data_IF_738286743209
#
_entry.id   IF_738286743209
#
_cell.length_a   1.000
_cell.length_b   1.000
_cell.length_c   1.000
_cell.angle_alpha   90.00
_cell.angle_beta   90.00
_cell.angle_gamma   90.00
#
_symmetry.space_group_name_H-M   'P 1'
#
loop_
_entity.id
_entity.type
_entity.pdbx_description
1 polymer ?
#
# COMPACT_ATOMS: atom_id res chain seq x y z
N UNK A 1 -42.79 35.04 -30.80
CA UNK A 1 -42.37 34.01 -29.70
C UNK A 1 -42.65 32.35 -30.09
N UNK A 2 -42.42 31.99 -31.22
CA UNK A 2 -41.59 30.80 -30.97
C UNK A 2 -40.34 30.42 -31.11
N UNK A 3 -39.73 31.52 -31.35
CA UNK A 3 -38.38 31.66 -31.34
C UNK A 3 -37.33 32.22 -30.26
N UNK A 4 -38.33 32.29 -29.11
CA UNK A 4 -37.69 32.21 -28.00
C UNK A 4 -37.82 30.92 -27.06
N UNK A 5 -38.81 30.25 -27.51
CA UNK A 5 -38.60 28.82 -26.68
C UNK A 5 -38.04 28.15 -27.51
N UNK A 6 -37.44 27.94 -28.42
CA UNK A 6 -36.55 27.21 -29.13
C UNK A 6 -35.37 27.23 -29.05
N UNK A 7 -34.77 28.63 -28.45
CA UNK A 7 -33.51 28.75 -27.60
C UNK A 7 -33.94 28.28 -26.61
N UNK A 8 -34.83 28.83 -25.49
CA UNK A 8 -34.54 28.13 -24.37
C UNK A 8 -34.44 26.45 -24.31
N UNK A 9 -35.41 25.57 -25.02
CA UNK A 9 -35.32 24.30 -24.78
C UNK A 9 -33.85 24.13 -25.45
N UNK A 10 -33.33 24.30 -26.56
CA UNK A 10 -31.69 24.14 -26.58
C UNK A 10 -30.81 24.13 -25.73
N UNK A 11 -30.79 25.80 -24.89
CA UNK A 11 -29.99 25.74 -23.76
C UNK A 11 -30.28 24.75 -22.52
N UNK A 12 -31.79 24.74 -22.38
CA UNK A 12 -31.72 23.24 -21.30
C UNK A 12 -31.24 22.13 -21.67
N UNK A 13 -30.85 21.48 -23.07
CA UNK A 13 -30.79 20.38 -23.58
C UNK A 13 -29.17 20.47 -23.40
N UNK A 14 -28.96 21.65 -23.72
CA UNK A 14 -27.42 21.79 -23.90
C UNK A 14 -26.62 21.87 -22.59
N UNK A 15 -27.62 22.08 -21.65
CA UNK A 15 -27.20 21.85 -19.81
C UNK A 15 -27.30 20.50 -18.90
N UNK A 16 -28.40 19.39 -20.39
CA UNK A 16 -28.38 18.19 -19.62
C UNK A 16 -27.27 17.38 -20.43
N UNK A 17 -27.02 17.87 -21.37
CA UNK A 17 -26.14 16.90 -21.91
C UNK A 17 -24.41 16.96 -21.43
N UNK A 18 -24.57 18.56 -20.99
CA UNK A 18 -23.22 19.01 -19.68
C UNK A 18 -23.16 17.74 -18.60
N UNK A 19 -24.31 17.48 -18.18
CA UNK A 19 -24.12 17.16 -16.68
C UNK A 19 -23.55 15.33 -16.90
N UNK A 20 -22.00 15.90 -17.13
CA UNK A 20 -21.13 14.61 -16.88
C UNK A 20 -21.17 13.61 -16.83
N UNK A 21 -20.25 12.87 -17.93
CA UNK A 21 -20.23 11.51 -18.01
C UNK A 21 -18.95 11.88 -16.53
N UNK A 22 -19.33 11.59 -15.52
CA UNK A 22 -19.02 11.53 -14.40
C UNK A 22 -17.76 9.80 -14.04
N UNK A 23 -16.90 10.55 -14.92
CA UNK A 23 -15.17 9.34 -14.94
C UNK A 23 -15.40 8.41 -13.68
N UNK A 24 -16.15 7.27 -13.78
CA UNK A 24 -15.40 6.34 -13.12
C UNK A 24 -14.19 6.52 -12.60
N UNK A 25 -13.77 6.26 -11.24
CA UNK A 25 -12.12 6.13 -11.04
C UNK A 25 -11.76 4.95 -11.04
N UNK A 26 -10.52 4.96 -11.92
CA UNK A 26 -9.85 3.24 -12.63
C UNK A 26 -9.29 2.99 -10.98
N UNK A 27 -9.62 1.91 -10.75
CA UNK A 27 -8.89 1.97 -9.10
C UNK A 27 -7.25 0.67 -9.19
N UNK A 28 -7.32 -0.12 -10.70
CA UNK A 28 -6.61 -0.91 -11.08
C UNK A 28 -5.36 0.31 -11.36
N UNK A 29 -3.72 -0.26 -11.16
CA UNK A 29 -2.76 0.71 -11.20
C UNK A 29 -3.10 2.20 -10.93
N UNK A 30 -3.72 2.56 -10.47
CA UNK A 30 -3.82 3.95 -9.54
C UNK A 30 -2.60 4.48 -9.62
N UNK A 31 -1.80 5.21 -9.81
CA UNK A 31 -1.00 5.87 -9.10
C UNK A 31 -1.02 6.83 -7.94
N UNK A 32 -0.35 7.02 -7.53
CA UNK A 32 -0.71 7.99 -5.80
C UNK A 32 -1.29 9.47 -6.24
N UNK A 33 -0.96 9.87 -7.24
CA UNK A 33 -1.08 10.97 -7.68
C UNK A 33 -2.74 11.23 -8.54
N UNK A 34 -3.00 9.95 -9.01
CA UNK A 34 -4.36 9.73 -9.30
C UNK A 34 -4.91 9.81 -8.74
N UNK A 35 -4.99 9.08 -7.21
CA UNK A 35 -5.55 8.85 -6.39
C UNK A 35 -5.55 10.54 -5.50
N UNK A 36 -5.09 10.69 -4.99
CA UNK A 36 -5.16 12.37 -5.47
C UNK A 36 -5.81 13.03 -5.60
N UNK A 37 -5.62 13.10 -6.98
CA UNK A 37 -6.55 13.75 -8.05
C UNK A 37 -8.33 13.14 -7.54
N UNK A 38 -8.18 11.97 -8.11
CA UNK A 38 -9.75 11.29 -7.37
C UNK A 38 -10.12 12.07 -6.14
N UNK A 39 -9.19 11.92 -5.34
CA UNK A 39 -10.29 12.97 -4.42
C UNK A 39 -10.03 13.92 -4.29
N UNK A 40 -9.59 14.95 -4.67
CA UNK A 40 -9.55 16.16 -5.13
C UNK A 40 -11.00 16.48 -5.74
N UNK A 41 -10.66 15.59 -7.02
CA UNK A 41 -12.45 16.14 -7.72
C UNK A 41 -13.54 15.70 -7.74
N UNK A 42 -13.66 14.57 -6.43
CA UNK A 42 -14.69 13.96 -5.71
C UNK A 42 -15.05 12.61 -6.37
N UNK A 43 -14.28 12.39 -7.51
CA UNK A 43 -14.83 10.82 -8.28
C UNK A 43 -14.05 9.76 -7.77
N UNK A 44 -13.77 9.96 -6.26
CA UNK A 44 -12.89 8.66 -5.09
C UNK A 44 -13.61 9.41 -4.11
N UNK A 45 -13.24 8.48 -3.19
CA UNK A 45 -13.56 8.56 -1.74
C UNK A 45 -12.81 7.68 -1.06
N UNK A 46 -11.80 8.06 0.27
CA UNK A 46 -10.81 6.88 0.84
C UNK A 46 -11.45 5.60 1.19
N UNK A 47 -12.90 5.80 1.84
CA UNK A 47 -13.56 4.58 2.17
C UNK A 47 -13.96 3.91 0.53
N UNK A 48 -14.04 4.17 -0.46
CA UNK A 48 -14.40 3.88 -1.77
C UNK A 48 -13.21 2.67 -2.07
N UNK A 49 -11.81 3.93 -1.50
CA UNK A 49 -10.84 2.83 -1.87
C UNK A 49 -10.09 2.04 -1.01
N UNK A 50 -10.25 1.95 0.04
CA UNK A 50 -9.81 1.30 0.87
C UNK A 50 -10.99 -0.06 1.40
N UNK A 51 -12.26 -0.19 0.88
CA UNK A 51 -12.91 -1.13 0.52
C UNK A 51 -12.74 -1.73 -0.75
N UNK A 52 -12.38 -1.36 -1.71
CA UNK A 52 -11.66 -2.20 -2.93
C UNK A 52 -10.30 -2.43 -2.31
N UNK A 53 -9.70 -2.36 -1.63
CA UNK A 53 -8.41 -3.07 -1.56
C UNK A 53 -8.83 -3.99 -0.60
N UNK A 54 -9.63 -3.84 0.51
CA UNK A 54 -9.97 -4.76 1.13
C UNK A 54 -10.50 -6.18 0.54
N UNK A 55 -11.56 -5.99 -0.14
CA UNK A 55 -12.03 -7.05 -1.43
C UNK A 55 -11.48 -7.62 -2.11
N UNK A 56 -9.85 -6.88 -2.21
CA UNK A 56 -9.07 -7.63 -3.37
C UNK A 56 -7.78 -8.77 -2.50
N UNK A 57 -8.01 -8.09 -1.28
CA UNK A 57 -6.99 -8.57 -0.14
C UNK A 57 -8.17 -10.13 0.22
N UNK A 58 -9.25 -10.18 0.49
CA UNK A 58 -10.19 -11.16 1.04
C UNK A 58 -10.00 -12.16 -0.38
N UNK A 59 -10.38 -11.87 -1.70
CA UNK A 59 -10.15 -12.67 -2.83
C UNK A 59 -8.94 -13.59 -2.80
N UNK A 60 -7.62 -12.62 -3.02
CA UNK A 60 -6.72 -13.06 -3.72
C UNK A 60 -5.58 -13.63 -2.17
N UNK A 61 -5.47 -13.06 -1.53
CA UNK A 61 -4.89 -13.41 0.12
C UNK A 61 -5.05 -14.92 0.16
N UNK A 62 -6.31 -15.69 0.50
CA UNK A 62 -6.11 -16.81 0.50
C UNK A 62 -5.29 -18.01 -0.17
N UNK A 63 -4.90 -17.38 -1.58
CA UNK A 63 -4.35 -17.42 -2.10
C UNK A 63 -2.59 -17.24 -2.15
N UNK A 64 -2.19 -16.09 -1.84
CA UNK A 64 -1.03 -15.23 -2.21
C UNK A 64 -0.33 -15.30 -0.66
N UNK A 65 -1.03 -15.32 0.23
CA UNK A 65 -0.14 -14.88 1.91
C UNK A 65 0.58 -14.01 1.65
N UNK A 66 -0.26 -12.75 0.79
CA UNK A 66 0.77 -11.53 0.92
C UNK A 66 0.74 -10.46 1.80
N UNK A 67 -0.62 -10.39 2.62
CA UNK A 67 -1.19 -9.93 4.01
C UNK A 67 -1.17 -10.82 5.28
N UNK A 68 -0.78 -11.01 5.87
CA UNK A 68 -0.59 -11.43 7.17
C UNK A 68 -1.62 -11.00 8.43
N UNK A 69 -1.93 -9.66 8.20
CA UNK A 69 -3.16 -9.33 9.24
C UNK A 69 -3.69 -7.96 8.37
N UNK A 70 -4.94 -7.85 8.57
CA UNK A 70 -5.98 -6.31 8.19
C UNK A 70 -5.81 -5.84 9.12
N UNK A 71 -5.82 -4.37 9.30
CA UNK A 71 -6.28 -3.20 10.04
C UNK A 71 -7.59 -3.20 10.16
N UNK A 72 -8.18 -3.90 11.73
CA UNK A 72 -9.83 -3.71 11.91
C UNK A 72 -10.26 -2.39 11.76
N UNK A 73 -9.25 -1.05 11.85
CA UNK A 73 -9.72 0.30 11.91
C UNK A 73 -9.34 0.78 11.04
N UNK A 74 -9.21 0.05 9.77
CA UNK A 74 -9.05 1.04 7.94
C UNK A 74 -9.84 1.74 7.86
N UNK A 75 -11.43 1.17 7.48
CA UNK A 75 -12.43 1.62 6.87
C UNK A 75 -12.34 3.09 7.83
N UNK A 76 -12.88 2.97 9.63
CA UNK A 76 -12.98 3.95 10.15
C UNK A 76 -11.88 4.84 10.25
N UNK A 77 -10.72 4.99 9.98
CA UNK A 77 -9.50 5.70 9.06
C UNK A 77 -9.68 6.45 8.25
N UNK A 78 -10.56 5.40 6.91
CA UNK A 78 -10.89 6.06 5.94
C UNK A 78 -11.91 6.87 6.15
N UNK A 79 -13.42 6.46 6.87
CA UNK A 79 -14.43 7.52 6.76
C UNK A 79 -13.65 8.68 7.19
N UNK A 80 -13.18 8.79 8.28
CA UNK A 80 -12.10 10.16 9.34
C UNK A 80 -11.69 10.96 8.01
N UNK A 81 -10.66 10.26 7.07
CA UNK A 81 -10.01 11.04 6.53
C UNK A 81 -11.27 11.80 5.05
N UNK A 82 -12.24 11.31 4.93
CA UNK A 82 -13.25 11.51 3.99
C UNK A 82 -14.16 13.22 5.04
N UNK A 83 -14.48 12.70 5.80
CA UNK A 83 -14.92 13.91 6.90
C UNK A 83 -14.21 15.23 6.52
N UNK A 84 -12.86 15.17 6.89
CA UNK A 84 -12.08 16.25 6.99
C UNK A 84 -11.99 16.62 5.62
N UNK A 85 -11.69 15.92 4.70
CA UNK A 85 -12.04 16.48 2.93
C UNK A 85 -13.18 17.35 2.84
N UNK A 86 -14.53 16.60 3.51
CA UNK A 86 -15.80 17.44 3.33
C UNK A 86 -15.78 18.75 3.80
N UNK A 87 -14.66 18.77 5.22
CA UNK A 87 -14.96 19.89 5.92
C UNK A 87 -13.90 20.63 5.44
N UNK A 88 -13.12 21.08 4.85
CA UNK A 88 -12.08 21.42 3.82
C UNK A 88 -10.50 21.40 5.08
N UNK A 89 -10.65 20.69 6.17
CA UNK A 89 -9.96 20.47 7.32
C UNK A 89 -8.49 19.41 6.91
N UNK A 90 -8.74 18.89 5.61
CA UNK A 90 -7.97 17.46 5.24
C UNK A 90 -6.37 18.28 5.03
N UNK A 91 -5.79 17.87 5.97
CA UNK A 91 -4.20 18.75 5.88
C UNK A 91 -3.50 16.73 6.01
N UNK A 92 -2.12 16.79 5.19
CA UNK A 92 -1.25 16.17 4.47
C UNK A 92 -1.07 15.42 3.43
N UNK A 93 -0.18 15.21 2.72
CA UNK A 93 0.14 14.72 1.52
C UNK A 93 0.04 13.28 0.87
N UNK A 94 -0.90 12.57 2.42
CA UNK A 94 -1.19 11.04 2.08
C UNK A 94 -2.57 11.03 2.78
N UNK A 95 -3.63 11.94 3.07
CA UNK A 95 -4.70 12.10 3.67
C UNK A 95 -5.36 10.73 3.23
N UNK A 96 -5.98 9.80 3.88
CA UNK A 96 -7.26 9.03 3.22
C UNK A 96 -6.34 8.24 2.17
N UNK A 97 -5.36 7.98 1.72
CA UNK A 97 -4.12 6.77 0.96
C UNK A 97 -3.79 5.32 1.95
N UNK A 98 -4.41 4.49 1.67
CA UNK A 98 -4.38 3.16 2.36
C UNK A 98 -2.67 2.65 1.92
N UNK A 99 -1.97 2.21 3.17
CA UNK A 99 -0.90 1.86 2.97
C UNK A 99 -0.72 0.53 3.44
N UNK A 100 0.07 -0.60 3.38
CA UNK A 100 0.47 -1.17 4.26
C UNK A 100 2.23 -1.40 4.71
N UNK A 101 2.23 -1.95 5.84
CA UNK A 101 3.36 -1.63 6.54
C UNK A 101 3.90 -3.55 6.13
N UNK A 102 4.95 -3.43 6.31
CA UNK A 102 5.70 -4.84 6.41
C UNK A 102 5.73 -5.21 8.33
N UNK A 103 5.24 -6.86 8.48
CA UNK A 103 5.05 -6.98 9.88
C UNK A 103 6.55 -6.47 10.67
N UNK A 104 7.23 -6.60 10.45
CA UNK A 104 8.25 -6.33 11.48
C UNK A 104 8.55 -4.23 11.90
N UNK A 105 7.49 -3.75 10.80
CA UNK A 105 7.48 -2.39 11.15
C UNK A 105 6.56 -2.08 12.42
N UNK A 106 6.96 -1.47 13.57
CA UNK A 106 5.80 -1.51 14.63
C UNK A 106 4.93 -0.29 14.89
N UNK A 107 3.62 -0.66 14.93
CA UNK A 107 2.62 0.23 15.35
C UNK A 107 1.94 0.34 16.69
N UNK A 108 1.78 1.05 17.37
CA UNK A 108 1.19 0.97 18.12
C UNK A 108 -0.39 1.92 18.11
N UNK A 109 -0.95 -0.03 17.53
CA UNK A 109 -2.15 0.08 17.49
C UNK A 109 -2.90 -1.02 17.52
N UNK A 110 -3.84 -1.80 17.23
CA UNK A 110 -4.67 -3.33 17.03
C UNK A 110 -4.09 -3.83 16.62
N UNK A 111 -2.72 -3.58 15.89
CA UNK A 111 -2.20 -4.47 14.63
C UNK A 111 -0.89 -5.30 15.36
N UNK A 112 -0.69 -6.24 15.25
CA UNK A 112 0.14 -7.08 15.91
C UNK A 112 1.84 -6.81 14.84
N UNK A 113 3.05 -7.01 15.51
CA UNK A 113 4.37 -6.61 14.99
C UNK A 113 5.09 -7.84 15.64
N UNK A 114 5.31 -8.68 14.44
CA UNK A 114 5.84 -10.18 14.74
C UNK A 114 6.80 -10.53 14.24
N UNK A 115 7.48 -9.89 12.97
CA UNK A 115 8.25 -10.24 12.35
C UNK A 115 7.78 -11.19 11.62
N UNK A 116 6.60 -12.35 11.55
CA UNK A 116 6.61 -13.60 11.23
C UNK A 116 6.25 -14.74 11.89
N UNK A 117 6.65 -14.07 12.80
CA UNK A 117 7.14 -15.05 14.39
C UNK A 117 6.25 -15.44 15.21
N UNK A 118 5.46 -16.54 15.73
CA UNK A 118 4.59 -16.97 16.55
C UNK A 118 4.90 -16.42 17.64
N UNK A 119 6.16 -16.30 18.22
CA UNK A 119 6.58 -16.04 19.65
C UNK A 119 6.68 -14.29 19.61
N UNK A 120 6.04 -13.58 18.88
CA UNK A 120 5.71 -12.13 18.86
C UNK A 120 4.41 -11.69 18.73
N UNK A 121 3.69 -13.17 18.84
CA UNK A 121 2.03 -12.46 18.53
C UNK A 121 1.46 -12.33 20.09
N UNK A 122 0.94 -11.18 19.64
CA UNK A 122 0.16 -10.49 21.30
C UNK A 122 1.38 -9.32 21.71
N UNK A 123 2.60 -9.09 21.13
CA UNK A 123 3.47 -8.50 21.21
C UNK A 123 3.28 -7.16 21.64
N UNK A 124 3.64 -6.58 22.84
CA UNK A 124 3.23 -4.84 22.69
C UNK A 124 3.96 -3.47 22.62
N UNK A 125 4.17 -3.67 21.51
CA UNK A 125 5.32 -2.40 21.31
C UNK A 125 5.19 -0.80 21.40
N UNK A 126 6.28 -0.60 22.27
CA UNK A 126 6.07 0.89 23.37
C UNK A 126 5.23 1.98 22.44
N UNK A 127 5.51 1.79 20.93
CA UNK A 127 5.65 3.29 20.07
C UNK A 127 5.58 2.81 18.97
N UNK A 128 4.82 3.60 17.76
CA UNK A 128 5.17 3.35 16.44
C UNK A 128 6.81 3.57 15.90
N UNK A 129 7.00 2.84 15.25
CA UNK A 129 8.31 2.91 14.15
C UNK A 129 8.10 4.63 13.53
N UNK A 130 9.32 5.40 13.63
CA UNK A 130 9.67 6.10 13.06
C UNK A 130 9.00 6.54 11.48
N UNK A 131 8.97 5.78 10.70
CA UNK A 131 8.45 5.42 9.45
C UNK A 131 6.60 5.27 9.51
N UNK A 132 6.08 4.90 10.18
CA UNK A 132 4.83 4.76 10.98
C UNK A 132 4.25 5.70 11.68
N UNK A 133 4.75 6.45 12.04
CA UNK A 133 4.46 8.19 12.98
C UNK A 133 4.36 9.20 11.47
N UNK A 134 5.14 9.04 10.39
CA UNK A 134 5.55 9.91 9.74
C UNK A 134 4.22 9.37 8.72
N UNK A 135 3.81 8.74 8.33
CA UNK A 135 2.52 8.10 7.42
C UNK A 135 1.65 8.24 8.02
N UNK A 136 1.20 8.19 9.03
CA UNK A 136 0.45 8.32 9.97
C UNK A 136 0.22 10.23 10.34
N UNK A 137 1.13 11.03 10.37
CA UNK A 137 1.14 12.23 10.54
C UNK A 137 1.03 12.91 9.07
N UNK A 138 0.87 12.40 8.22
CA UNK A 138 0.79 12.63 6.40
C UNK A 138 -0.80 11.91 6.01
N UNK A 139 -1.25 11.68 7.43
CA UNK A 139 -2.56 11.10 6.66
C UNK A 139 -3.24 10.14 6.23
N UNK A 140 -2.31 8.97 5.87
CA UNK A 140 -2.62 7.69 5.31
C UNK A 140 -3.37 6.87 6.62
N UNK A 141 -4.01 5.68 5.57
CA UNK A 141 -4.40 4.77 6.46
C UNK A 141 -3.74 3.60 6.77
N UNK A 142 -3.84 2.69 7.64
CA UNK A 142 -3.07 1.88 7.56
C UNK A 142 -3.88 0.96 7.55
N UNK A 143 -3.52 0.02 6.31
CA UNK A 143 -4.41 -1.04 6.08
C UNK A 143 -4.53 -2.22 6.56
N UNK A 144 -2.94 -2.75 6.92
CA UNK A 144 -2.64 -4.00 7.34
C UNK A 144 -1.24 -4.05 7.65
N UNK A 145 -0.55 -5.60 8.02
CA UNK A 145 0.60 -6.11 7.78
C UNK A 145 1.07 -6.64 6.86
N UNK A 146 1.57 -6.48 5.77
CA UNK A 146 2.02 -7.26 4.76
C UNK A 146 3.08 -8.54 5.62
N UNK A 147 3.10 -9.73 4.90
CA UNK A 147 4.07 -10.92 5.36
C UNK A 147 5.51 -11.00 4.83
N UNK A 148 6.47 -11.58 5.48
CA UNK A 148 7.66 -10.98 5.27
C UNK A 148 8.13 -12.73 5.11
N UNK A 149 9.23 -12.90 4.54
CA UNK A 149 10.27 -13.99 5.00
C UNK A 149 10.85 -13.52 6.84
N UNK A 150 10.05 -14.75 7.30
CA UNK A 150 10.34 -14.77 9.21
C UNK A 150 12.02 -14.14 9.43
N UNK A 151 11.65 -13.54 10.87
CA UNK A 151 13.00 -12.53 11.39
C UNK A 151 13.85 -11.37 10.05
N UNK A 152 12.77 -11.40 9.07
CA UNK A 152 13.23 -10.91 7.83
C UNK A 152 14.80 -10.89 7.21
N UNK A 153 14.50 -12.75 6.68
CA UNK A 153 15.28 -13.59 6.63
C UNK A 153 16.89 -14.00 7.46
N UNK A 154 17.05 -13.70 8.71
CA UNK A 154 18.02 -13.85 9.53
C UNK A 154 18.12 -15.07 10.58
N UNK A 155 16.75 -15.85 9.62
CA UNK A 155 16.53 -17.42 10.16
C UNK A 155 16.33 -17.76 8.52
N UNK A 156 16.91 -19.06 8.64
CA UNK A 156 17.22 -20.27 7.67
C UNK A 156 16.17 -20.26 7.26
N UNK A 157 15.13 -19.85 5.92
CA UNK A 157 13.79 -19.93 5.71
C UNK A 157 13.81 -19.97 4.78
N UNK A 158 12.69 -20.15 3.65
CA UNK A 158 12.09 -20.29 2.68
C UNK A 158 11.60 -18.80 2.34
N UNK A 159 12.06 -18.27 0.72
CA UNK A 159 11.87 -16.60 1.17
C UNK A 159 10.56 -16.31 0.71
N UNK A 160 9.70 -15.88 1.61
CA UNK A 160 8.67 -15.35 1.64
C UNK A 160 7.77 -16.13 2.84
N UNK A 161 8.52 -17.18 3.62
CA UNK A 161 7.99 -17.99 4.11
C UNK A 161 7.91 -17.27 5.76
N UNK A 162 6.91 -17.59 6.78
CA UNK A 162 6.87 -17.69 8.02
C UNK A 162 5.99 -18.70 8.54
N UNK A 163 6.10 -18.65 10.05
CA UNK A 163 5.15 -19.25 10.88
C UNK A 163 3.84 -19.05 11.19
N UNK A 164 3.66 -17.78 11.26
CA UNK A 164 2.47 -16.85 11.70
C UNK A 164 2.09 -16.56 10.21
N UNK A 165 2.74 -16.19 9.00
CA UNK A 165 2.38 -15.56 7.83
C UNK A 165 1.69 -17.39 6.43
N UNK A 166 2.37 -17.92 6.73
CA UNK A 166 2.66 -19.22 5.78
C UNK A 166 3.61 -18.74 4.55
N UNK A 167 3.34 -19.13 3.54
CA UNK A 167 4.20 -19.22 2.26
C UNK A 167 3.40 -18.25 1.47
N UNK A 168 4.14 -17.09 1.51
CA UNK A 168 4.20 -16.00 0.37
C UNK A 168 4.06 -16.44 -1.00
N UNK A 169 2.93 -16.35 -1.99
CA UNK A 169 3.40 -16.73 -3.94
C UNK A 169 3.46 -15.59 -4.38
N UNK A 170 4.15 -15.56 -5.45
CA UNK A 170 4.25 -14.84 -6.53
C UNK A 170 3.09 -14.51 -7.41
N UNK A 171 2.44 -13.98 -7.78
CA UNK A 171 1.38 -13.39 -8.21
C UNK A 171 1.40 -13.80 -10.17
N UNK A 172 2.57 -13.50 -10.25
CA UNK A 172 2.47 -13.80 -11.57
C UNK A 172 2.78 -15.25 -12.48
N UNK A 173 3.28 -15.81 -11.42
CA UNK A 173 3.48 -17.65 -11.39
C UNK A 173 3.99 -18.55 -10.16
N UNK A 174 2.57 -19.26 -9.50
CA UNK A 174 3.05 -19.36 -8.14
C UNK A 174 3.83 -20.43 -7.59
N UNK A 175 4.35 -20.66 -8.66
CA UNK A 175 5.50 -21.96 -8.49
C UNK A 175 6.80 -21.61 -8.08
N UNK A 176 7.15 -19.65 -8.72
CA UNK A 176 8.13 -19.20 -8.38
C UNK A 176 8.56 -18.56 -7.29
N UNK A 177 9.37 -18.51 -6.68
CA UNK A 177 9.63 -17.50 -5.34
C UNK A 177 9.16 -16.12 -5.74
N UNK A 178 8.63 -15.52 -4.61
CA UNK A 178 8.11 -13.97 -4.46
C UNK A 178 9.45 -13.21 -4.06
N UNK A 179 10.73 -13.78 -3.50
CA UNK A 179 11.63 -12.99 -2.99
C UNK A 179 11.42 -12.78 -1.77
N UNK A 180 12.56 -11.98 -0.93
CA UNK A 180 12.25 -11.73 0.44
C UNK A 180 13.30 -10.92 0.81
N UNK A 181 13.17 -10.32 1.66
CA UNK A 181 12.61 -11.28 2.79
C UNK A 181 10.90 -9.94 2.62
N UNK A 182 11.15 -8.63 1.81
CA UNK A 182 10.29 -8.10 2.10
C UNK A 182 8.79 -9.10 1.07
N UNK A 183 8.52 -10.44 1.11
CA UNK A 183 7.88 -10.98 0.15
C UNK A 183 6.21 -10.16 -0.28
N UNK A 184 5.53 -10.49 1.20
CA UNK A 184 4.24 -9.71 1.41
C UNK A 184 3.88 -8.42 0.64
N UNK A 185 5.01 -7.78 1.20
CA UNK A 185 4.70 -6.05 0.33
C UNK A 185 4.90 -5.95 -1.42
N UNK A 186 5.82 -6.42 -1.56
CA UNK A 186 5.83 -7.14 -3.18
C UNK A 186 4.69 -7.67 -3.98
N UNK A 187 4.24 -8.88 -3.38
CA UNK A 187 3.34 -10.00 -4.28
C UNK A 187 1.86 -8.38 -3.85
N UNK A 188 1.42 -7.81 -2.78
CA UNK A 188 0.27 -7.09 -2.72
C UNK A 188 0.23 -6.09 -3.17
N UNK A 189 1.30 -5.48 -3.89
CA UNK A 189 1.45 -4.40 -4.85
C UNK A 189 1.15 -4.90 -6.00
N UNK A 190 2.07 -5.88 -6.18
CA UNK A 190 1.66 -6.39 -7.97
C UNK A 190 0.77 -7.02 -7.94
N UNK A 191 -0.14 -7.62 -7.03
CA UNK A 191 -1.76 -8.41 -7.25
C UNK A 191 -2.21 -7.20 -6.77
N UNK A 192 -2.23 -5.83 -6.84
CA UNK A 192 -3.42 -4.30 -6.80
C UNK A 192 -4.00 -4.64 -5.59
N UNK A 193 -3.46 -5.17 -3.76
CA UNK A 193 -4.10 -5.67 -3.05
C UNK A 193 -3.66 -4.48 -1.90
N UNK A 194 -2.87 -3.60 -2.13
CA UNK A 194 -2.49 -2.08 -1.86
C UNK A 194 -2.49 -0.99 -2.63
N UNK A 195 -2.49 0.09 -2.43
CA UNK A 195 -2.16 1.08 -3.19
C UNK A 195 -0.27 1.66 -3.33
N UNK A 196 0.27 1.28 -1.98
CA UNK A 196 2.01 1.49 -1.81
C UNK A 196 1.96 0.59 -0.41
N UNK A 197 3.32 0.01 -0.56
CA UNK A 197 3.68 -0.50 0.41
C UNK A 197 5.19 0.10 1.36
N UNK A 198 5.05 -0.12 2.38
CA UNK A 198 6.52 0.30 2.95
C UNK A 198 7.17 -0.91 3.88
N UNK A 199 8.41 -1.45 2.56
CA UNK A 199 9.56 -2.64 3.64
C UNK A 199 10.38 -1.67 4.79
N UNK A 200 10.20 -2.66 5.75
CA UNK A 200 11.90 -1.98 6.20
C UNK A 200 13.14 -1.25 5.63
N UNK A 201 13.74 -0.73 6.43
CA UNK A 201 15.16 -0.41 5.72
C UNK A 201 16.37 -1.24 5.30
N UNK A 202 16.44 -2.44 6.23
CA UNK A 202 17.21 -2.92 5.58
C UNK A 202 17.21 -4.04 4.78
N UNK A 203 18.07 -3.59 3.54
CA UNK A 203 18.77 -3.86 2.40
C UNK A 203 18.11 -3.34 1.22
N UNK A 204 18.38 -2.19 0.94
CA UNK A 204 18.33 -1.57 -0.43
C UNK A 204 18.18 -2.26 -1.96
N UNK A 205 19.18 -3.38 -1.43
CA UNK A 205 19.26 -4.13 -2.76
C UNK A 205 18.51 -5.36 -3.19
N UNK A 206 17.39 -5.93 -1.89
CA UNK A 206 16.36 -6.30 -1.86
C UNK A 206 15.26 -6.23 -2.93
N UNK A 207 15.14 -4.87 -2.68
CA UNK A 207 13.47 -4.46 -3.02
C UNK A 207 13.89 -4.65 -4.22
N UNK A 208 14.95 -3.74 -5.39
CA UNK A 208 15.08 -4.21 -6.45
C UNK A 208 15.10 -5.31 -7.12
N UNK A 209 15.62 -6.16 -6.52
CA UNK A 209 15.97 -7.40 -6.67
C UNK A 209 14.61 -8.07 -6.85
N UNK A 210 13.75 -8.49 -6.02
CA UNK A 210 12.10 -8.55 -5.68
C UNK A 210 11.17 -8.12 -6.90
N UNK A 211 11.25 -7.40 -7.12
CA UNK A 211 10.83 -6.39 -8.14
C UNK A 211 11.03 -6.87 -9.70
N UNK A 212 12.08 -6.71 -9.94
CA UNK A 212 13.19 -7.18 -11.18
C UNK A 212 12.83 -8.65 -11.65
N UNK A 213 12.37 -9.51 -10.16
CA UNK A 213 12.33 -11.49 -10.56
C UNK A 213 10.89 -11.13 -10.68
N UNK A 214 10.18 -10.39 -9.92
CA UNK A 214 8.53 -10.28 -10.17
C UNK A 214 8.26 -10.24 -12.04
N UNK A 215 9.18 -8.68 -12.33
CA UNK A 215 8.84 -8.59 -13.37
C UNK A 215 9.50 -9.47 -14.76
N UNK A 216 10.33 -10.32 -14.08
CA UNK A 216 10.93 -11.09 -15.13
C UNK A 216 9.86 -12.40 -15.29
N UNK A 217 9.30 -12.95 -14.09
CA UNK A 217 8.35 -13.85 -14.00
C UNK A 217 6.77 -13.29 -14.85
N UNK A 218 6.62 -12.58 -14.59
CA UNK A 218 5.38 -11.56 -15.49
C UNK A 218 6.32 -11.96 -17.23
N UNK A 219 7.09 -11.68 -18.01
CA UNK A 219 7.46 -11.68 -19.26
C UNK A 219 7.72 -13.24 -19.52
N UNK A 220 7.83 -14.07 -18.44
CA UNK A 220 7.97 -15.66 -18.64
C UNK A 220 6.59 -16.84 -18.62
N UNK A 221 5.74 -15.83 -18.14
CA UNK A 221 4.17 -16.33 -17.70
C UNK A 221 3.66 -16.43 -18.76
N UNK A 222 2.59 -17.73 -19.06
CA UNK A 222 1.14 -17.88 -19.68
C UNK A 222 0.93 -17.83 -18.21
N UNK A 223 -0.79 -17.78 -18.87
CA UNK A 223 -2.46 -17.03 -18.14
C UNK A 223 -1.92 -18.07 -16.32
N UNK A 224 -2.15 -17.73 -15.66
CA UNK A 224 -2.22 -18.15 -14.32
C UNK A 224 -3.69 -16.94 -14.50
N UNK A 225 -5.02 -18.17 -14.01
CA UNK A 225 -6.03 -17.83 -14.06
C UNK A 225 -6.49 -16.60 -13.29
N UNK A 226 -5.64 -16.11 -12.48
CA UNK A 226 -5.40 -15.01 -11.93
C UNK A 226 -5.03 -13.64 -12.48
N UNK A 227 -5.87 -12.00 -12.87
CA UNK A 227 -5.66 -11.51 -13.32
C UNK A 227 -4.87 -10.43 -12.64
N UNK A 228 -3.68 -10.33 -12.93
CA UNK A 228 -2.86 -9.50 -12.35
C UNK A 228 -2.31 -8.46 -13.20
N UNK A 229 -2.52 -7.42 -12.89
CA UNK A 229 -2.21 -5.93 -13.57
C UNK A 229 -1.17 -5.29 -13.69
N UNK A 230 -0.78 -4.85 -14.54
CA UNK A 230 0.70 -4.08 -14.07
C UNK A 230 0.84 -3.38 -13.55
N UNK A 231 1.70 -3.34 -12.30
CA UNK A 231 2.45 -2.49 -11.39
C UNK A 231 2.84 -1.31 -11.86
N UNK A 232 2.49 -0.24 -11.76
CA UNK A 232 3.16 1.17 -12.30
C UNK A 232 4.04 2.22 -10.77
N UNK A 233 5.35 2.23 -11.85
CA UNK A 233 6.32 2.43 -11.00
C UNK A 233 5.80 3.95 -9.32
N UNK A 234 5.35 3.11 -8.55
CA UNK A 234 5.07 3.95 -7.44
C UNK A 234 6.10 4.34 -6.77
N UNK A 235 6.59 5.79 -6.94
CA UNK A 235 7.59 6.72 -6.49
C UNK A 235 7.43 7.39 -5.05
N UNK A 236 6.88 6.82 -3.95
CA UNK A 236 6.48 7.86 -2.71
C UNK A 236 7.97 7.59 -1.84
N UNK A 237 8.70 7.91 -2.32
CA UNK A 237 9.99 8.80 -1.17
C UNK A 237 9.77 10.08 -1.58
N UNK A 238 9.48 11.34 -0.83
CA UNK A 238 10.17 12.97 -0.85
C UNK A 238 11.46 12.75 -1.29
N UNK A 239 11.81 13.01 -2.55
CA UNK A 239 13.17 13.93 -2.40
C UNK A 239 13.88 14.76 -2.23
N UNK A 240 14.11 15.03 -0.38
CA UNK A 240 14.88 15.74 0.28
C UNK A 240 16.06 15.85 -0.36
N UNK A 241 16.33 17.15 -0.82
CA UNK A 241 17.80 17.44 -1.81
C UNK A 241 18.77 17.36 -1.08
N UNK A 242 19.52 16.36 -0.90
CA UNK A 242 21.20 16.01 -0.64
C UNK A 242 21.68 17.65 -0.91
N UNK A 243 22.00 18.45 0.36
CA UNK A 243 23.20 19.13 0.76
C UNK A 243 24.20 18.03 1.43
N UNK A 244 25.24 17.93 0.36
CA UNK A 244 26.53 17.67 0.85
C UNK A 244 27.41 18.62 1.66
N UNK A 245 27.52 17.93 2.85
CA UNK A 245 28.80 18.33 3.60
C UNK A 245 29.33 17.31 4.54
N UNK A 246 30.81 17.14 4.41
CA UNK A 246 31.18 16.32 4.80
C UNK A 246 32.06 16.14 6.00
N UNK A 247 31.51 15.11 7.19
CA UNK A 247 32.33 14.96 8.17
C UNK A 247 32.65 13.63 8.74
N UNK A 248 33.56 13.24 8.95
CA UNK A 248 33.79 12.06 9.52
C UNK A 248 33.72 11.58 11.14
N UNK A 249 32.77 10.65 11.26
CA UNK A 249 33.34 10.16 12.82
C UNK A 249 32.67 9.25 12.60
N UNK A 250 33.58 7.68 13.09
CA UNK A 250 32.97 5.98 13.31
C UNK A 250 31.80 5.85 14.38
N UNK A 251 30.49 5.05 14.21
CA UNK A 251 30.21 4.76 15.51
C UNK A 251 31.07 3.79 16.18
N UNK A 252 31.59 4.36 17.78
CA UNK A 252 31.40 3.42 18.91
C UNK A 252 30.22 3.32 19.83
N UNK A 253 30.03 2.32 20.65
CA UNK A 253 29.21 1.48 21.40
C UNK A 253 28.74 0.72 21.32
N UNK A 254 29.11 -0.27 21.42
CA UNK A 254 29.42 -1.47 22.52
C UNK A 254 28.42 -2.09 22.59
N UNK A 255 28.10 -4.06 22.80
CA UNK A 255 27.51 -4.95 23.04
C UNK A 255 27.89 -4.81 24.65
N UNK A 256 26.51 -4.87 25.59
CA UNK A 256 27.22 -5.43 26.55
C UNK A 256 27.47 -7.16 27.02
N UNK A 257 28.64 -7.20 27.54
CA UNK A 257 29.08 -9.07 27.93
C UNK A 257 27.91 -9.46 28.72
N UNK A 258 26.79 -10.56 28.38
CA UNK A 258 26.75 -11.62 29.15
C UNK A 258 27.36 -12.68 28.31
#
# INVERSE_FOLDING_TARGET
MASLQLQAVAAVLALVAGAGAAHSFEFHEATVEAIQLGFSNGTLTSTALVRFYLDQIGRLNPLLHAVIEVNPDALRQAKHADAERRRGTATGSLRGVPVLLKDNIATRDALNTTAGSLALLGSVVKRDAGVAARLRRAGAVVLGKASLSEWANFRPVEAGWSARGGQARNPYVLSSTPCGSSAGSGVAVAANMAATDVPDGVGRGARAGCHRRLRRARRRGHRSGIQVHPARRVHAVPKEKRAKRQEDRRPQWLLPRI
#
